data_IF_061141752720
#
_entry.id   IF_061141752720
#
_cell.length_a   1.000
_cell.length_b   1.000
_cell.length_c   1.000
_cell.angle_alpha   90.00
_cell.angle_beta   90.00
_cell.angle_gamma   90.00
#
_symmetry.space_group_name_H-M   'P 1'
#
loop_
_entity.id
_entity.type
_entity.pdbx_description
1 polymer ?
#
# COMPACT_ATOMS: atom_id res chain seq x y z
N UNK A 1 8.97 -9.49 -9.63
CA UNK A 1 8.47 -7.59 -9.41
C UNK A 1 6.48 -8.01 -9.26
N UNK A 2 5.96 -8.60 -10.45
CA UNK A 2 4.55 -8.31 -10.69
C UNK A 2 3.76 -9.00 -9.67
N UNK A 3 4.51 -10.28 -8.96
CA UNK A 3 3.92 -10.77 -8.19
C UNK A 3 4.06 -9.94 -6.58
N UNK A 4 4.90 -9.70 -6.50
CA UNK A 4 5.03 -8.61 -5.19
C UNK A 4 4.17 -7.44 -5.44
N UNK A 5 4.00 -6.98 -6.58
CA UNK A 5 3.04 -5.85 -6.82
C UNK A 5 1.70 -6.43 -6.54
N UNK A 6 1.27 -7.22 -7.29
CA UNK A 6 -0.18 -8.09 -7.26
C UNK A 6 -0.25 -8.21 -5.34
N UNK A 7 0.52 -8.63 -4.47
CA UNK A 7 0.40 -9.00 -3.10
C UNK A 7 0.58 -7.82 -2.53
N UNK A 8 1.03 -6.61 -2.46
CA UNK A 8 1.02 -5.26 -1.81
C UNK A 8 -0.28 -5.19 -2.25
N UNK A 9 -0.77 -4.95 -3.86
CA UNK A 9 -2.23 -4.36 -3.85
C UNK A 9 -3.19 -5.38 -3.36
N UNK A 10 -3.21 -6.87 -3.43
CA UNK A 10 -4.36 -7.42 -2.45
C UNK A 10 -4.42 -7.22 -1.05
N UNK A 11 -3.00 -7.45 -0.46
CA UNK A 11 -3.05 -7.00 1.47
C UNK A 11 -3.94 -5.76 1.33
N UNK A 12 -3.68 -4.70 0.44
CA UNK A 12 -3.98 -3.17 0.59
C UNK A 12 -5.82 -3.11 0.48
N UNK A 13 -6.05 -3.67 -0.49
CA UNK A 13 -7.31 -3.72 -0.52
C UNK A 13 -7.99 -4.77 0.26
N UNK A 14 -7.93 -5.71 0.90
CA UNK A 14 -8.01 -6.91 1.51
C UNK A 14 -8.03 -5.77 3.35
N UNK A 15 -7.09 -5.24 3.89
CA UNK A 15 -7.11 -3.74 4.55
C UNK A 15 -8.27 -2.45 4.71
N UNK A 16 -8.56 -2.69 3.02
CA UNK A 16 -9.71 -1.72 3.00
C UNK A 16 -11.08 -1.81 3.53
N UNK A 17 -11.28 -3.11 2.65
CA UNK A 17 -12.43 -4.23 3.20
C UNK A 17 -12.61 -4.13 4.15
N UNK A 18 -11.71 -4.72 5.14
CA UNK A 18 -11.78 -5.22 6.57
C UNK A 18 -11.77 -3.17 7.90
N UNK A 19 -11.29 -2.60 7.22
CA UNK A 19 -11.23 -0.86 8.14
C UNK A 19 -11.36 -0.05 7.80
N UNK A 20 -11.76 -0.11 6.65
CA UNK A 20 -12.10 1.23 5.70
C UNK A 20 -14.44 1.53 5.54
N UNK A 21 -14.89 1.01 6.33
CA UNK A 21 -16.18 0.98 6.01
C UNK A 21 -16.39 0.90 5.01
N UNK A 22 -18.12 1.74 4.74
CA UNK A 22 -18.52 2.55 3.83
C UNK A 22 -17.36 3.33 2.87
N UNK A 23 -16.46 2.68 2.09
CA UNK A 23 -15.36 3.54 1.55
C UNK A 23 -15.28 2.98 0.06
N UNK A 24 -14.75 3.74 -0.91
CA UNK A 24 -13.87 3.83 -2.14
C UNK A 24 -12.57 3.55 -2.05
N UNK A 25 -12.09 2.09 -2.68
CA UNK A 25 -10.84 2.05 -2.82
C UNK A 25 -10.08 2.52 -4.57
N UNK A 26 -8.58 2.76 -4.35
CA UNK A 26 -8.19 3.42 -5.50
C UNK A 26 -7.18 2.73 -5.34
N UNK A 27 -6.58 2.13 -6.26
CA UNK A 27 -5.15 1.73 -7.15
C UNK A 27 -4.53 2.72 -8.32
N UNK A 28 -3.57 3.04 -7.89
CA UNK A 28 -2.61 3.33 -8.70
C UNK A 28 -1.37 3.28 -8.70
N UNK A 29 -1.24 2.51 -10.31
CA UNK A 29 0.33 2.25 -10.75
C UNK A 29 0.99 3.60 -11.14
N UNK A 30 1.80 3.81 -11.36
CA UNK A 30 2.77 5.17 -11.79
C UNK A 30 4.24 4.61 -12.18
N UNK A 31 4.44 4.64 -13.69
CA UNK A 31 5.82 3.88 -14.25
C UNK A 31 6.59 5.28 -14.72
N UNK A 32 7.91 5.30 -14.02
CA UNK A 32 8.85 6.63 -14.41
C UNK A 32 9.59 5.61 -14.88
N UNK A 33 11.30 6.62 -15.39
CA UNK A 33 12.37 5.75 -15.74
C UNK A 33 13.22 4.96 -14.71
N UNK A 34 13.23 5.45 -13.56
CA UNK A 34 13.77 4.84 -12.85
C UNK A 34 12.89 3.80 -11.56
N UNK A 35 11.73 3.84 -11.69
CA UNK A 35 10.84 4.00 -10.32
C UNK A 35 9.42 3.35 -10.98
N UNK A 36 9.28 2.62 -10.32
CA UNK A 36 7.40 2.00 -10.29
C UNK A 36 6.90 2.33 -8.66
N UNK A 37 5.73 3.36 -8.89
CA UNK A 37 5.06 3.45 -7.85
C UNK A 37 3.71 3.03 -7.88
N UNK A 38 3.54 1.95 -6.97
CA UNK A 38 2.43 1.65 -6.58
C UNK A 38 1.36 2.28 -5.09
N UNK A 39 0.52 2.59 -5.25
CA UNK A 39 -0.96 3.43 -4.29
C UNK A 39 -1.52 2.84 -4.01
N UNK A 40 -1.84 2.55 -3.17
CA UNK A 40 -3.59 2.25 -2.74
C UNK A 40 -3.90 2.79 -1.95
N UNK A 41 -4.97 3.38 -2.04
CA UNK A 41 -5.88 4.36 -0.78
C UNK A 41 -7.36 4.20 -0.81
N UNK A 42 -8.59 4.29 0.32
CA UNK A 42 -9.58 4.89 0.39
C UNK A 42 -10.16 5.95 0.73
N UNK A 43 -11.24 5.76 0.86
CA UNK A 43 -12.22 7.26 1.83
C UNK A 43 -12.48 6.87 2.55
N UNK A 44 -12.51 5.71 3.24
CA UNK A 44 -13.02 5.47 4.62
C UNK A 44 -12.64 5.79 5.81
N UNK A 45 -12.89 5.66 6.89
CA UNK A 45 -12.60 6.24 8.18
C UNK A 45 -10.90 6.02 8.52
N UNK A 46 -10.30 5.00 7.94
CA UNK A 46 -9.09 4.54 8.34
C UNK A 46 -9.00 4.16 9.75
N UNK A 47 -8.18 3.42 10.35
CA UNK A 47 -8.15 3.11 11.62
C UNK A 47 -8.47 3.20 12.89
N UNK A 48 -9.02 3.20 13.46
CA UNK A 48 -9.31 3.88 14.72
C UNK A 48 -7.92 4.78 15.71
N UNK A 49 -8.10 5.84 16.42
CA UNK A 49 -6.49 6.16 16.76
C UNK A 49 -6.12 5.50 17.91
N UNK A 50 -4.88 4.91 17.78
CA UNK A 50 -4.49 4.09 19.15
C UNK A 50 -4.72 2.44 18.70
N UNK A 51 -5.30 2.26 17.67
CA UNK A 51 -5.06 0.80 16.87
C UNK A 51 -3.78 0.06 15.88
N UNK A 52 -2.90 0.90 16.36
CA UNK A 52 -1.28 0.13 16.02
C UNK A 52 -1.10 -1.44 15.73
N UNK A 53 -2.25 -1.60 15.21
CA UNK A 53 -1.87 -2.97 14.69
C UNK A 53 -1.04 -3.13 13.79
N UNK A 54 0.09 -3.12 13.66
CA UNK A 54 1.12 -3.75 12.10
C UNK A 54 0.87 -5.37 12.46
N UNK A 55 -0.05 -5.36 11.73
CA UNK A 55 -0.60 -6.52 11.37
C UNK A 55 0.71 -7.19 10.66
N UNK A 56 0.48 -8.78 10.56
CA UNK A 56 1.34 -9.23 9.74
C UNK A 56 1.44 -8.97 8.21
N UNK A 57 -0.38 -8.43 7.87
CA UNK A 57 0.19 -8.16 6.00
C UNK A 57 1.41 -6.78 6.39
N UNK A 58 1.40 -5.76 6.84
CA UNK A 58 2.33 -4.51 6.83
C UNK A 58 3.86 -4.83 6.91
N UNK A 59 3.90 -6.12 7.94
CA UNK A 59 5.38 -6.70 7.71
C UNK A 59 5.73 -7.08 6.46
N UNK A 60 4.98 -8.49 5.83
CA UNK A 60 5.00 -8.54 4.19
C UNK A 60 5.06 -7.96 3.18
N UNK A 61 4.29 -6.70 3.36
CA UNK A 61 4.43 -5.76 2.51
C UNK A 61 6.07 -5.13 2.53
N UNK A 62 6.32 -4.45 3.84
CA UNK A 62 7.75 -4.09 3.83
C UNK A 62 8.73 -4.73 3.29
N UNK A 63 8.69 -6.22 3.49
CA UNK A 63 9.52 -7.20 3.22
C UNK A 63 9.76 -7.38 2.31
N UNK A 64 8.58 -7.64 0.56
CA UNK A 64 8.62 -7.70 -0.37
C UNK A 64 8.86 -6.11 -1.04
N UNK A 65 8.21 -5.28 -0.52
CA UNK A 65 8.80 -4.10 -1.29
C UNK A 65 10.87 -3.59 -1.04
N UNK A 66 11.14 -3.97 0.16
CA UNK A 66 12.52 -4.45 0.63
C UNK A 66 13.54 -5.28 -0.14
N UNK A 67 12.46 -6.24 -0.52
CA UNK A 67 13.62 -7.29 -1.68
C UNK A 67 14.05 -7.02 -2.65
N UNK A 68 13.75 -5.83 -3.44
CA UNK A 68 13.73 -4.82 -4.44
C UNK A 68 13.96 -3.76 -4.23
N UNK A 69 14.79 -3.59 -3.21
CA UNK A 69 15.62 -2.07 -2.84
C UNK A 69 14.32 -0.81 -2.96
N UNK A 70 13.09 -1.48 -2.63
CA UNK A 70 11.73 -0.41 -2.46
C UNK A 70 11.76 0.23 -1.02
N UNK A 71 10.90 1.41 -1.36
CA UNK A 71 10.71 1.68 -0.01
C UNK A 71 8.83 2.13 0.06
N UNK A 72 8.42 1.30 1.75
CA UNK A 72 6.86 1.26 1.48
C UNK A 72 7.02 2.43 2.71
N UNK A 73 5.59 3.41 2.71
CA UNK A 73 5.08 4.34 3.19
C UNK A 73 3.65 3.81 3.33
N UNK A 74 3.00 3.57 4.76
CA UNK A 74 2.00 3.38 4.93
C UNK A 74 1.27 4.18 6.09
N UNK A 75 -0.12 4.72 6.04
CA UNK A 75 -0.66 5.33 7.38
C UNK A 75 -1.67 6.26 6.66
N UNK A 76 -2.94 6.36 7.88
CA UNK A 76 -3.60 7.42 7.70
C UNK A 76 -3.78 8.25 6.73
N UNK A 77 -4.47 9.26 5.81
CA UNK A 77 -4.75 10.24 4.80
C UNK A 77 -5.53 11.25 5.33
N UNK A 78 -4.86 12.97 5.02
CA UNK A 78 -5.32 13.74 5.78
C UNK A 78 -7.04 13.38 4.98
N UNK A 79 -8.14 13.81 5.87
CA UNK A 79 -9.30 14.23 5.16
C UNK A 79 -9.85 12.64 5.57
N UNK A 80 -8.92 11.45 6.16
CA UNK A 80 -9.79 10.29 6.16
C UNK A 80 -9.03 9.30 5.16
N UNK A 81 -9.44 8.43 5.64
CA UNK A 81 -8.63 6.98 4.93
C UNK A 81 -7.51 6.19 4.83
N UNK A 82 -6.94 5.57 4.53
CA UNK A 82 -5.72 4.75 4.53
C UNK A 82 -5.11 4.83 3.58
N UNK A 83 -4.07 4.94 3.47
CA UNK A 83 -3.02 4.73 2.30
C UNK A 83 -1.58 3.69 2.37
N UNK A 84 -1.47 3.33 1.42
CA UNK A 84 -0.31 2.21 1.23
C UNK A 84 0.33 2.87 -0.02
N UNK A 85 1.97 3.42 0.11
CA UNK A 85 2.66 3.73 -0.98
C UNK A 85 3.89 2.82 -1.16
N UNK A 86 4.30 2.41 -2.16
CA UNK A 86 5.37 1.27 -2.23
C UNK A 86 5.81 2.17 -3.48
N UNK A 87 7.31 2.08 -3.72
CA UNK A 87 7.88 3.19 -4.32
C UNK A 87 9.46 2.16 -4.86
N UNK A 88 9.05 1.35 -5.68
CA UNK A 88 10.65 0.48 -6.15
C UNK A 88 10.73 0.28 -7.45
N UNK A 89 12.22 0.43 -7.60
CA UNK A 89 13.15 0.26 -8.48
C UNK A 89 12.84 -0.48 -9.92
N UNK A 90 12.81 0.31 -11.26
CA UNK A 90 12.85 -0.38 -12.44
C UNK A 90 14.38 -0.68 -12.69
N UNK A 91 14.51 -2.12 -13.08
CA UNK A 91 15.41 -1.92 -13.87
C UNK A 91 15.07 -1.66 -15.23
N UNK A 92 15.94 -1.19 -15.89
CA UNK A 92 15.82 -0.28 -17.39
C UNK A 92 16.09 -1.44 -18.08
N UNK A 93 14.88 -1.68 -19.28
CA UNK A 93 14.58 -2.58 -20.02
C UNK A 93 15.82 -2.89 -20.99
#
# INVERSE_FOLDING_TARGET
>A
MALAIYRIVQEALTNALKHAGNATAHVRLSFGVYWLIVEVFDTGRGPAPGTDHVGHGLVGMRERVALYGGTLRVGPRPGGGFRVYAKIPMEQP
#
